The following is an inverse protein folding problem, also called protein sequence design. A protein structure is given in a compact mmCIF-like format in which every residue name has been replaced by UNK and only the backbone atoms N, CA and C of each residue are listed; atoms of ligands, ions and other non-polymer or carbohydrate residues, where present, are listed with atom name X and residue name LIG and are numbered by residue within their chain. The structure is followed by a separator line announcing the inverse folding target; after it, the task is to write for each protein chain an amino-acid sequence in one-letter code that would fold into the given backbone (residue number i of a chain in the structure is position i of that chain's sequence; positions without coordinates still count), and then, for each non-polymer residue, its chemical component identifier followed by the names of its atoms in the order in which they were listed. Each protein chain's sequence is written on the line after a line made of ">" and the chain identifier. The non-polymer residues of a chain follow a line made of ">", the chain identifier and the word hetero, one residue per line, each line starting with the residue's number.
data_IF_867286004834
#
_entry.id   IF_867286004834
#
_cell.length_a   1.000
_cell.length_b   1.000
_cell.length_c   1.000
_cell.angle_alpha   90.00
_cell.angle_beta   90.00
_cell.angle_gamma   90.00
#
_symmetry.space_group_name_H-M   'P 1'
#
loop_
_entity.id
_entity.type
_entity.pdbx_description
1 polymer ?
#
# COMPACT_ATOMS: atom_id res chain seq x y z
N UNK A 1 -10.10 -0.20 -2.21
CA UNK A 1 -9.48 0.46 -0.69
C UNK A 1 -9.85 -0.08 0.37
N UNK A 2 -10.28 -1.64 0.52
CA UNK A 2 -10.81 -2.90 1.53
C UNK A 2 -9.06 -3.31 2.05
N UNK A 3 -8.57 -3.64 1.61
CA UNK A 3 -7.33 -3.83 1.99
C UNK A 3 -6.35 -2.99 2.84
N UNK A 4 -6.20 -1.91 2.57
CA UNK A 4 -5.44 -0.76 3.09
C UNK A 4 -5.73 -0.27 4.74
N UNK A 5 -7.28 -0.85 5.03
CA UNK A 5 -8.24 -0.12 6.24
C UNK A 5 -8.13 -1.80 7.22
N UNK A 6 -7.99 -2.91 6.63
CA UNK A 6 -7.59 -3.97 7.16
C UNK A 6 -6.14 -3.51 7.82
N UNK A 7 -5.45 -3.22 6.68
CA UNK A 7 -4.28 -2.89 7.52
C UNK A 7 -3.87 -1.89 8.55
N UNK A 8 -4.76 -0.95 8.40
CA UNK A 8 -4.66 0.35 9.52
C UNK A 8 -5.23 -0.59 10.56
N UNK A 9 -6.33 -1.54 10.60
CA UNK A 9 -6.91 -1.69 12.10
C UNK A 9 -6.17 -2.87 12.67
N UNK A 10 -5.21 -3.49 12.03
CA UNK A 10 -4.29 -4.40 12.64
C UNK A 10 -3.07 -3.38 13.13
N UNK A 11 -2.54 -2.69 12.69
CA UNK A 11 -1.50 -2.12 13.09
C UNK A 11 -1.87 -1.19 14.68
N UNK A 12 -3.20 -0.35 14.43
CA UNK A 12 -3.64 0.30 15.65
C UNK A 12 -4.37 -0.56 16.50
N UNK A 13 -4.85 -1.99 16.38
CA UNK A 13 -4.83 -2.74 17.41
C UNK A 13 -3.29 -3.34 17.86
N UNK A 14 -2.14 -3.45 17.44
CA UNK A 14 -1.26 -3.61 17.57
C UNK A 14 -0.42 -2.48 18.75
N UNK A 15 -0.52 -1.71 18.43
CA UNK A 15 0.58 -0.18 18.61
C UNK A 15 -0.30 0.80 19.33
N UNK A 16 -1.54 0.80 19.31
CA UNK A 16 -2.47 1.56 20.01
C UNK A 16 -3.32 1.21 20.91
N UNK A 17 -3.50 -0.25 21.18
CA UNK A 17 -4.18 -1.06 21.74
C UNK A 17 -6.18 -1.05 21.77
N UNK A 18 -6.05 0.01 20.14
CA UNK A 18 -7.50 0.08 19.89
C UNK A 18 -8.17 -1.22 19.62
N UNK A 19 -9.82 -1.10 20.27
CA UNK A 19 -10.99 -1.90 20.16
C UNK A 19 -10.89 -2.73 19.00
N UNK A 20 -11.82 -4.11 19.07
CA UNK A 20 -12.00 -4.50 17.78
C UNK A 20 -13.12 -4.01 17.61
N UNK A 21 -13.30 -3.62 16.14
CA UNK A 21 -13.79 -2.78 15.19
C UNK A 21 -13.61 -1.36 15.13
N UNK A 22 -12.86 -0.82 15.86
CA UNK A 22 -12.31 0.78 15.75
C UNK A 22 -10.95 0.77 15.49
N UNK A 23 -11.03 2.20 14.52
CA UNK A 23 -9.75 2.53 14.81
C UNK A 23 -9.80 3.69 15.66
N UNK A 24 -7.92 4.08 16.23
CA UNK A 24 -7.67 5.28 16.85
C UNK A 24 -8.30 6.39 16.50
N UNK A 25 -8.40 7.89 16.65
CA UNK A 25 -8.51 8.90 16.10
C UNK A 25 -7.40 9.14 15.20
N UNK A 26 -6.17 8.75 15.57
CA UNK A 26 -4.75 8.88 14.56
C UNK A 26 -4.92 7.95 13.16
N UNK A 27 -5.50 6.91 13.82
CA UNK A 27 -5.37 5.99 12.45
C UNK A 27 -6.37 5.69 11.60
N UNK A 28 -7.81 6.60 12.28
CA UNK A 28 -8.97 6.84 11.47
C UNK A 28 -8.36 8.27 10.56
N UNK A 29 -7.99 9.06 10.93
CA UNK A 29 -7.11 10.13 10.28
C UNK A 29 -6.20 10.19 9.22
N UNK A 30 -5.23 8.88 9.36
CA UNK A 30 -4.72 8.11 8.28
C UNK A 30 -5.13 7.20 7.08
N UNK A 31 -6.66 6.59 7.94
CA UNK A 31 -7.50 5.66 6.81
C UNK A 31 -8.16 6.99 5.96
N UNK A 32 -8.87 8.20 6.55
CA UNK A 32 -9.72 8.87 5.66
C UNK A 32 -8.68 9.91 5.09
N UNK A 33 -8.02 10.29 5.18
CA UNK A 33 -6.69 11.10 4.17
C UNK A 33 -5.87 9.73 2.80
N UNK A 34 -5.53 8.97 3.04
CA UNK A 34 -5.56 7.19 2.57
C UNK A 34 -6.69 6.94 1.41
N UNK A 35 -7.88 7.49 1.23
CA UNK A 35 -8.88 7.16 0.53
C UNK A 35 -9.35 8.41 0.19
N UNK A 36 -9.68 9.23 0.57
CA UNK A 36 -9.43 11.02 -0.28
C UNK A 36 -8.20 10.64 -1.21
N UNK A 37 -7.22 10.47 -0.79
CA UNK A 37 -6.09 10.48 -2.12
C UNK A 37 -6.77 9.78 -2.97
N UNK A 38 -6.99 8.60 -3.09
CA UNK A 38 -6.93 7.48 -3.94
C UNK A 38 -8.75 7.93 -4.88
N UNK A 39 -9.48 8.66 -4.44
CA UNK A 39 -10.71 8.80 -4.62
C UNK A 39 -10.29 9.83 -6.05
N UNK A 40 -9.77 10.88 -5.66
CA UNK A 40 -9.12 12.09 -6.56
C UNK A 40 -8.04 12.16 -6.68
N UNK A 41 -7.13 10.74 -7.50
CA UNK A 41 -6.86 10.40 -7.96
C UNK A 41 -6.63 10.68 -9.31
N UNK A 42 -6.00 11.19 -10.20
CA UNK A 42 -6.19 11.61 -11.86
C UNK A 42 -6.07 10.34 -12.64
N UNK A 43 -5.27 9.84 -11.81
CA UNK A 43 -4.93 7.61 -12.73
C UNK A 43 -6.28 6.83 -12.50
N UNK A 44 -6.56 7.42 -11.60
CA UNK A 44 -8.42 7.07 -11.34
C UNK A 44 -7.98 4.97 -11.41
N UNK A 45 -8.45 4.76 -12.31
CA UNK A 45 -8.31 2.97 -12.35
C UNK A 45 -6.89 2.52 -13.00
N UNK A 46 -6.57 3.30 -14.01
CA UNK A 46 -5.39 3.03 -14.26
C UNK A 46 -4.20 3.57 -13.17
N UNK A 47 -4.34 3.19 -12.10
CA UNK A 47 -3.45 3.98 -10.83
C UNK A 47 -2.18 2.96 -10.62
N UNK A 48 -0.54 3.18 -11.34
CA UNK A 48 0.22 2.91 -10.56
C UNK A 48 0.06 2.77 -9.23
N UNK A 49 1.15 1.24 -8.17
CA UNK A 49 1.23 1.09 -7.63
C UNK A 49 1.72 2.48 -6.72
N UNK A 50 1.32 2.78 -5.60
CA UNK A 50 2.08 4.31 -4.75
C UNK A 50 3.70 4.05 -5.13
N UNK A 51 4.54 2.83 -4.96
CA UNK A 51 5.72 3.30 -4.68
C UNK A 51 6.68 3.14 -6.48
N UNK A 52 5.84 3.02 -7.77
CA UNK A 52 5.85 3.43 -8.61
C UNK A 52 4.88 4.87 -8.95
N UNK A 53 4.18 5.04 -8.36
CA UNK A 53 3.53 6.70 -8.90
C UNK A 53 4.65 7.88 -9.09
N UNK A 54 4.00 8.33 -10.04
CA UNK A 54 4.62 9.37 -10.63
C UNK A 54 4.17 11.13 -10.15
N UNK A 55 3.20 11.07 -9.37
CA UNK A 55 2.90 11.87 -8.53
C UNK A 55 3.01 11.78 -7.45
N UNK A 56 3.67 13.12 -6.74
CA UNK A 56 3.30 13.32 -5.03
C UNK A 56 2.46 13.33 -4.49
N UNK A 57 1.41 12.80 -4.29
CA UNK A 57 0.44 12.88 -3.69
C UNK A 57 0.34 12.96 -2.36
N UNK A 58 0.95 12.14 -1.87
CA UNK A 58 0.75 11.71 -0.09
C UNK A 58 1.75 12.70 0.67
N UNK A 59 1.44 13.48 1.68
CA UNK A 59 2.15 14.34 2.60
C UNK A 59 2.93 13.52 2.81
N UNK A 60 4.28 13.82 3.51
CA UNK A 60 5.54 13.07 3.61
C UNK A 60 5.47 12.21 5.20
N UNK A 61 4.24 13.10 6.37
CA UNK A 61 4.15 12.55 7.56
C UNK A 61 2.88 11.07 7.08
N UNK A 62 2.52 11.65 6.82
CA UNK A 62 1.19 10.27 6.53
C UNK A 62 2.10 9.03 5.30
N UNK A 63 3.02 9.56 4.42
CA UNK A 63 3.88 8.51 3.95
C UNK A 63 4.53 7.51 4.91
N UNK A 64 5.09 8.28 5.85
CA UNK A 64 5.81 7.16 6.87
C UNK A 64 4.93 6.41 7.59
N UNK A 65 3.81 7.16 7.78
CA UNK A 65 2.77 6.42 8.61
C UNK A 65 2.41 5.35 8.10
N UNK A 66 1.92 5.44 6.61
CA UNK A 66 1.46 4.45 5.84
C UNK A 66 2.16 3.44 5.96
N UNK A 67 4.00 3.38 5.75
CA UNK A 67 4.62 2.64 5.24
C UNK A 67 5.17 1.85 6.62
N UNK A 68 4.55 2.26 8.03
CA UNK A 68 4.95 1.61 9.24
C UNK A 68 3.55 0.78 9.33
N UNK A 69 2.84 1.07 8.89
CA UNK A 69 1.41 0.26 8.77
C UNK A 69 1.91 -1.39 7.66
N UNK A 70 2.32 -0.62 6.06
CA UNK A 70 2.64 -1.74 4.89
C UNK A 70 3.39 -2.25 5.74
N UNK A 71 4.27 -2.56 6.83
CA UNK A 71 5.58 -2.96 7.15
C UNK A 71 5.08 -3.85 8.46
N UNK A 72 4.65 -3.64 8.85
CA UNK A 72 3.97 -4.27 10.28
C UNK A 72 2.95 -5.15 9.38
N UNK A 73 1.53 -4.81 8.80
CA UNK A 73 0.33 -5.72 8.29
C UNK A 73 0.91 -6.23 7.07
N UNK A 74 1.75 -6.22 6.24
CA UNK A 74 2.06 -6.36 5.06
C UNK A 74 2.48 -8.21 4.88
N UNK A 75 3.87 -8.67 5.94
CA UNK A 75 4.35 -9.64 6.64
C UNK A 75 2.67 -10.86 7.05
N UNK A 76 2.12 -10.14 7.88
CA UNK A 76 1.16 -10.61 8.85
C UNK A 76 -0.50 -10.92 7.82
N UNK A 77 -0.01 -10.36 6.81
CA UNK A 77 -1.85 -10.92 5.89
C UNK A 77 -1.20 -11.63 5.12
N UNK A 78 0.20 -11.82 4.16
CA UNK A 78 0.61 -13.08 3.87
C UNK A 78 0.79 -14.25 4.41
N UNK A 79 0.79 -14.51 6.04
CA UNK A 79 0.71 -15.39 6.60
C UNK A 79 -0.65 -16.05 6.56
N UNK A 80 -2.03 -15.19 6.43
CA UNK A 80 -3.27 -15.45 6.25
C UNK A 80 -3.71 -16.29 5.38
N UNK A 81 -3.06 -16.02 4.07
CA UNK A 81 -3.15 -16.04 2.87
C UNK A 81 -1.73 -16.79 1.91
N UNK A 82 -0.91 -17.77 2.34
CA UNK A 82 0.00 -18.37 2.53
C UNK A 82 0.46 -18.58 0.16
N UNK A 83 -0.36 -18.82 0.16
CA UNK A 83 -0.91 -19.57 -1.34
C UNK A 83 -0.76 -18.48 -2.15
N UNK A 84 -1.28 -17.00 -2.18
CA UNK A 84 -1.12 -16.21 -2.55
C UNK A 84 -0.56 -15.07 -2.68
N UNK A 85 0.59 -15.25 -1.83
CA UNK A 85 1.51 -14.66 -1.27
C UNK A 85 2.87 -15.33 -2.20
N UNK A 86 2.93 -16.36 -2.08
CA UNK A 86 3.94 -17.63 -2.74
C UNK A 86 3.63 -17.32 -4.50
N UNK A 87 2.38 -17.21 -4.68
CA UNK A 87 2.05 -16.79 -6.37
C UNK A 87 2.53 -15.59 -6.90
N UNK A 88 2.69 -14.43 -6.19
CA UNK A 88 3.29 -12.99 -6.25
C UNK A 88 4.76 -13.02 -6.03
N UNK A 89 5.36 -13.75 -4.89
CA UNK A 89 7.06 -14.11 -5.02
C UNK A 89 7.44 -14.51 -5.93
N UNK A 90 6.57 -16.14 -6.82
CA UNK A 90 7.18 -16.22 -8.04
C UNK A 90 6.95 -15.41 -9.31
N UNK A 91 5.60 -14.89 -9.08
CA UNK A 91 5.39 -14.08 -10.20
C UNK A 91 6.94 -12.52 -10.67
N UNK A 92 6.91 -12.28 -9.24
CA UNK A 92 8.06 -11.60 -9.02
C UNK A 92 9.61 -11.58 -9.51
N UNK A 93 9.24 -13.50 -9.92
CA UNK A 93 10.93 -13.96 -10.77
C UNK A 93 10.76 -14.18 -11.97
N UNK A 94 9.55 -13.29 -12.42
CA UNK A 94 9.35 -13.70 -14.24
C UNK A 94 9.96 -12.11 -14.75
N UNK A 95 10.80 -11.92 -15.03
CA UNK A 95 11.49 -10.65 -15.78
C UNK A 95 10.33 -9.82 -15.77
N UNK A 96 10.84 -8.45 -15.21
CA UNK A 96 10.91 -7.35 -15.86
C UNK A 96 12.07 -6.95 -15.96
N UNK A 97 12.65 -6.83 -16.62
CA UNK A 97 13.84 -6.39 -17.86
C UNK A 97 13.02 -6.53 -18.98
N UNK A 98 12.24 -5.25 -19.08
CA UNK A 98 11.60 -4.79 -20.80
C UNK A 98 11.34 -3.63 -19.80
N UNK A 99 12.26 -2.06 -20.36
CA UNK A 99 13.48 -2.19 -20.69
C UNK A 99 13.28 -2.37 -22.46
N UNK A 100 12.34 -2.16 -23.37
CA UNK A 100 12.46 -1.99 -24.89
C UNK A 100 11.34 -1.36 -25.27
N UNK A 101 11.79 0.48 -25.99
CA UNK A 101 12.78 0.28 -26.61
C UNK A 101 13.09 2.18 -26.99
N UNK A 102 14.30 2.05 -27.54
CA UNK A 102 14.30 3.44 -27.89
C UNK A 102 16.15 3.72 -28.38
N UNK A 103 16.38 3.17 -29.53
CA UNK A 103 17.54 2.98 -30.15
C UNK A 103 18.53 3.84 -30.52
N UNK A 104 20.05 4.02 -29.80
CA UNK A 104 21.03 4.55 -29.99
C UNK A 104 20.83 5.13 -31.68
N UNK A 105 21.12 5.87 -32.17
CA UNK A 105 21.49 6.25 -33.07
C UNK A 105 22.42 7.91 -33.13
N UNK A 106 23.49 7.79 -33.35
CA UNK A 106 24.86 8.83 -33.48
C UNK A 106 24.00 9.66 -34.37
#
# INVERSE_FOLDING_TARGET
>A
MRTVRVMIEMYCRAHHGAVPGGLCPECAELWEYSRQRVERCPFGRDKPTCLRCTVHCFRAEARDRIRAVMRYAGPRMSVRHPILSLLHLLDGRRRTDAGAGGQRRR
#
